data_IF_087593501587
#
_entry.id   IF_087593501587
#
_cell.length_a   1.000
_cell.length_b   1.000
_cell.length_c   1.000
_cell.angle_alpha   90.00
_cell.angle_beta   90.00
_cell.angle_gamma   90.00
#
_symmetry.space_group_name_H-M   'P 1'
#
loop_
_entity.id
_entity.type
_entity.pdbx_description
1 polymer ?
#
# COMPACT_ATOMS: atom_id res chain seq x y z
N UNK A 1 9.95 20.93 3.39
CA UNK A 1 11.17 22.02 1.93
C UNK A 1 11.76 22.64 2.66
N UNK A 2 11.40 23.25 3.53
CA UNK A 2 11.91 24.72 3.74
C UNK A 2 13.42 24.26 5.33
N UNK A 3 13.11 22.76 5.60
CA UNK A 3 13.94 21.82 6.16
C UNK A 3 14.95 21.57 5.19
N UNK A 4 14.88 20.98 4.40
CA UNK A 4 15.67 20.30 3.11
C UNK A 4 16.17 21.49 2.32
N UNK A 5 16.00 22.47 1.93
CA UNK A 5 16.18 23.28 0.77
C UNK A 5 16.77 24.97 2.34
N UNK A 6 16.15 25.08 2.88
CA UNK A 6 16.59 26.40 3.87
C UNK A 6 15.93 27.19 2.74
N UNK A 7 16.34 28.86 2.90
CA UNK A 7 16.04 29.44 1.64
C UNK A 7 16.58 29.71 0.31
N UNK A 8 17.55 28.63 0.27
CA UNK A 8 17.58 28.27 -1.24
C UNK A 8 16.92 27.96 -2.84
N UNK A 9 16.87 28.37 -3.60
CA UNK A 9 16.51 28.31 -4.85
C UNK A 9 17.19 27.01 -5.73
N UNK A 10 18.14 26.00 -5.45
CA UNK A 10 18.94 25.34 -6.12
C UNK A 10 17.77 24.55 -6.63
N UNK A 11 18.12 23.70 -7.73
CA UNK A 11 17.39 22.07 -8.48
C UNK A 11 17.40 21.17 -7.29
N UNK A 12 16.30 20.57 -7.45
CA UNK A 12 15.99 19.31 -6.30
C UNK A 12 17.22 18.31 -6.64
N UNK A 13 17.73 17.60 -6.27
CA UNK A 13 19.09 16.80 -6.29
C UNK A 13 18.49 15.15 -5.86
N UNK A 14 19.09 13.98 -6.10
CA UNK A 14 18.34 12.69 -5.92
C UNK A 14 18.60 12.51 -4.20
N UNK A 15 19.71 12.89 -3.61
CA UNK A 15 20.44 12.88 -2.21
C UNK A 15 19.15 13.39 -1.50
N UNK A 16 18.48 14.30 -2.01
CA UNK A 16 17.60 14.90 -1.39
C UNK A 16 15.78 14.14 -1.36
N UNK A 17 15.96 13.44 -2.05
CA UNK A 17 14.76 12.33 -1.99
C UNK A 17 14.43 11.88 -0.82
N UNK A 18 15.28 11.11 0.12
CA UNK A 18 15.65 10.50 1.52
C UNK A 18 14.94 11.56 2.45
N UNK A 19 15.37 12.72 2.61
CA UNK A 19 14.86 13.87 3.33
C UNK A 19 13.41 14.54 3.28
N UNK A 20 12.59 14.15 2.01
CA UNK A 20 11.20 14.48 2.23
C UNK A 20 10.32 13.64 2.57
N UNK A 21 10.76 13.50 4.03
CA UNK A 21 9.79 12.63 4.77
C UNK A 21 8.35 12.50 4.61
N UNK A 22 7.91 14.18 4.67
CA UNK A 22 6.54 14.55 4.63
C UNK A 22 5.94 13.91 3.27
N UNK A 23 6.47 14.50 2.38
CA UNK A 23 5.89 13.84 1.15
C UNK A 23 6.33 12.51 0.91
N UNK A 24 6.79 11.81 0.93
CA UNK A 24 6.88 10.12 1.25
C UNK A 24 5.55 9.67 1.82
N UNK A 25 5.63 10.39 2.58
CA UNK A 25 4.34 9.65 3.47
C UNK A 25 2.78 10.19 2.83
N UNK A 26 2.96 11.51 2.01
CA UNK A 26 2.14 11.96 1.55
C UNK A 26 1.46 10.82 -0.12
N UNK A 27 2.58 10.66 -0.49
CA UNK A 27 3.28 9.61 -1.53
C UNK A 27 2.09 8.12 -1.46
N UNK A 28 2.97 7.61 0.33
CA UNK A 28 2.31 6.60 0.65
C UNK A 28 1.03 6.24 0.95
N UNK A 29 0.00 7.61 1.60
CA UNK A 29 -1.33 7.57 1.85
C UNK A 29 -2.00 7.87 0.67
N UNK A 30 -1.52 8.73 -0.57
CA UNK A 30 -2.17 8.64 -1.82
C UNK A 30 -2.35 6.72 -2.10
N UNK A 31 -1.61 6.07 -2.33
CA UNK A 31 -1.15 4.88 -3.12
C UNK A 31 -2.37 3.82 -1.49
N UNK A 32 -2.62 4.16 -0.22
CA UNK A 32 -3.30 3.61 0.35
C UNK A 32 -4.80 3.77 0.04
N UNK A 33 -5.33 4.90 -0.42
CA UNK A 33 -6.43 5.42 -0.71
C UNK A 33 -6.56 5.30 -2.02
N UNK A 34 -5.84 5.49 -3.31
CA UNK A 34 -6.06 5.74 -4.60
C UNK A 34 -5.20 5.09 -5.10
N UNK A 35 -4.83 3.52 -5.06
CA UNK A 35 -4.19 2.49 -5.39
C UNK A 35 -4.10 2.81 -7.29
N UNK A 36 -2.81 2.75 -7.68
CA UNK A 36 -2.72 2.68 -8.93
C UNK A 36 -3.82 1.43 -9.95
N UNK A 37 -3.87 0.25 -9.09
CA UNK A 37 -4.28 -0.91 -9.51
C UNK A 37 -4.93 -1.63 -8.23
N UNK A 38 -6.23 -1.06 -8.48
CA UNK A 38 -7.38 -0.94 -7.28
C UNK A 38 -7.62 -2.77 -7.19
N UNK A 39 -7.81 -3.72 -7.66
CA UNK A 39 -7.55 -5.08 -8.20
C UNK A 39 -6.51 -6.07 -8.40
N UNK A 40 -6.56 -6.93 -8.12
CA UNK A 40 -6.06 -7.80 -9.05
C UNK A 40 -6.53 -9.36 -9.33
N UNK A 41 -6.40 -10.35 -10.15
CA UNK A 41 -7.46 -11.17 -10.23
C UNK A 41 -6.22 -12.64 -10.81
N UNK A 42 -6.69 -13.33 -10.07
CA UNK A 42 -6.01 -15.48 -10.34
C UNK A 42 -7.10 -15.88 -11.11
N UNK A 43 -6.67 -17.18 -11.61
CA UNK A 43 -7.40 -17.80 -12.20
C UNK A 43 -6.93 -19.28 -11.58
N UNK A 44 -7.77 -20.20 -10.65
CA UNK A 44 -7.27 -20.96 -9.86
C UNK A 44 -7.48 -22.26 -10.74
N UNK A 45 -6.14 -23.06 -11.35
CA UNK A 45 -5.73 -24.18 -12.46
C UNK A 45 -6.00 -25.26 -11.31
N UNK A 46 -5.39 -25.17 -10.02
CA UNK A 46 -5.93 -26.73 -9.79
C UNK A 46 -6.58 -26.47 -8.24
N UNK A 47 -7.30 -26.92 -7.76
CA UNK A 47 -8.13 -27.06 -6.75
C UNK A 47 -7.21 -26.78 -5.76
N UNK A 48 -7.82 -25.42 -4.33
CA UNK A 48 -7.13 -25.41 -3.36
C UNK A 48 -7.69 -24.64 -2.39
N UNK A 49 -7.11 -25.54 -1.05
CA UNK A 49 -7.89 -25.31 0.27
C UNK A 49 -6.75 -24.31 0.61
N UNK A 50 -7.57 -22.85 0.97
CA UNK A 50 -6.83 -22.11 1.85
C UNK A 50 -6.95 -22.26 3.46
N UNK A 51 -5.82 -21.86 3.94
CA UNK A 51 -5.22 -22.19 5.34
C UNK A 51 -6.90 -21.93 6.67
N UNK A 52 -8.11 -21.00 5.94
CA UNK A 52 -9.08 -20.78 6.68
C UNK A 52 -10.12 -22.42 6.28
N UNK A 53 -9.37 -23.18 5.94
CA UNK A 53 -10.69 -24.29 5.68
C UNK A 53 -11.04 -24.29 4.74
N UNK A 54 -11.59 -23.07 3.94
CA UNK A 54 -12.08 -22.66 2.50
C UNK A 54 -11.52 -23.40 1.08
N UNK A 55 -12.04 -24.46 0.35
CA UNK A 55 -11.72 -25.13 -0.57
C UNK A 55 -12.73 -24.16 -1.81
N UNK A 56 -11.47 -23.64 -2.75
CA UNK A 56 -11.83 -22.97 -4.01
C UNK A 56 -11.47 -23.97 -5.16
N UNK A 57 -12.60 -24.21 -5.77
CA UNK A 57 -12.24 -25.37 -7.08
C UNK A 57 -11.84 -24.75 -8.52
N UNK A 58 -11.22 -25.86 -9.28
CA UNK A 58 -10.41 -25.60 -10.46
C UNK A 58 -11.35 -24.52 -11.42
N UNK A 59 -10.70 -23.73 -12.02
CA UNK A 59 -11.43 -23.03 -12.92
C UNK A 59 -12.17 -21.84 -12.44
N UNK A 60 -12.13 -20.81 -11.25
CA UNK A 60 -12.78 -20.21 -10.33
C UNK A 60 -11.40 -18.95 -10.59
N UNK A 61 -12.40 -17.96 -10.29
CA UNK A 61 -11.49 -16.65 -10.26
C UNK A 61 -11.47 -16.27 -8.74
N UNK A 62 -10.15 -15.79 -8.59
CA UNK A 62 -10.16 -14.87 -7.10
C UNK A 62 -9.71 -13.65 -7.11
N UNK A 63 -10.34 -13.01 -6.78
CA UNK A 63 -10.20 -11.32 -6.96
C UNK A 63 -10.12 -10.78 -5.19
N UNK A 64 -9.05 -10.07 -5.82
CA UNK A 64 -8.45 -9.43 -4.35
C UNK A 64 -8.38 -8.03 -4.32
N UNK A 65 -9.45 -7.89 -3.16
CA UNK A 65 -9.73 -6.00 -3.30
C UNK A 65 -8.18 -5.38 -2.92
N UNK A 66 -7.75 -4.65 -3.20
CA UNK A 66 -6.58 -3.58 -2.75
C UNK A 66 -7.21 -2.37 -2.12
N UNK A 67 -8.07 -2.07 -3.21
CA UNK A 67 -8.62 -0.78 -2.57
C UNK A 67 -9.41 -1.02 -1.05
N UNK A 68 -10.40 -2.34 -0.73
CA UNK A 68 -10.58 -2.63 0.26
C UNK A 68 -10.04 -2.98 1.28
N UNK A 69 -8.87 -3.77 0.88
CA UNK A 69 -7.95 -4.05 2.11
C UNK A 69 -7.16 -2.69 2.80
N UNK A 70 -6.89 -1.50 2.16
CA UNK A 70 -6.61 -0.15 2.13
C UNK A 70 -7.45 0.94 3.12
N UNK A 71 -8.58 0.33 2.91
CA UNK A 71 -10.02 1.05 3.68
C UNK A 71 -10.25 0.40 4.66
N UNK A 72 -10.23 -1.14 5.19
CA UNK A 72 -10.86 -1.90 5.95
C UNK A 72 -10.45 -1.20 7.43
N UNK A 73 -11.34 -0.80 8.29
CA UNK A 73 -11.65 0.07 10.09
C UNK A 73 -10.74 -1.55 10.55
N UNK A 74 -10.72 -2.34 10.34
CA UNK A 74 -10.47 -3.51 11.14
C UNK A 74 -9.07 -3.24 11.17
N UNK A 75 -8.39 -2.68 10.26
CA UNK A 75 -6.33 -2.38 9.96
C UNK A 75 -6.27 -0.55 9.68
N UNK A 76 -6.70 0.39 9.41
CA UNK A 76 -6.45 1.66 9.21
C UNK A 76 -7.57 1.90 10.56
N UNK A 77 -8.26 1.80 11.13
CA UNK A 77 -8.89 2.29 12.21
C UNK A 77 -10.58 3.07 11.53
N UNK A 78 -11.46 3.54 12.90
CA UNK A 78 -12.66 4.94 11.94
C UNK A 78 -12.82 5.37 10.94
N UNK A 79 -11.39 5.64 11.34
CA UNK A 79 -10.97 6.76 10.24
C UNK A 79 -10.34 6.60 8.56
N UNK A 80 -10.48 5.51 8.06
CA UNK A 80 -9.75 4.73 7.17
C UNK A 80 -10.36 5.43 5.91
N UNK A 81 -11.08 6.62 5.48
CA UNK A 81 -11.41 6.97 4.38
C UNK A 81 -10.85 8.29 4.40
N UNK A 82 -10.16 8.73 5.74
CA UNK A 82 -9.57 10.02 5.60
C UNK A 82 -8.06 9.90 5.03
N UNK A 83 -7.31 10.86 4.28
CA UNK A 83 -6.31 11.49 3.98
C UNK A 83 -5.49 11.86 5.10
N UNK A 84 -4.75 10.89 5.34
CA UNK A 84 -3.62 11.19 6.83
C UNK A 84 -2.49 11.10 6.36
N UNK A 85 -1.47 11.62 6.04
CA UNK A 85 -0.05 11.30 5.48
C UNK A 85 0.36 10.84 7.00
N UNK A 86 -0.23 11.24 8.46
CA UNK A 86 0.80 11.04 9.40
C UNK A 86 0.06 9.72 10.37
N UNK A 87 -0.66 8.87 9.34
CA UNK A 87 -0.38 7.46 9.78
C UNK A 87 0.92 6.76 9.39
N UNK A 88 1.63 6.91 8.36
CA UNK A 88 2.90 6.61 8.37
C UNK A 88 4.21 7.39 8.76
N UNK A 89 4.00 7.92 10.14
CA UNK A 89 4.70 7.72 11.17
C UNK A 89 5.59 6.77 11.92
N UNK A 90 6.25 6.42 12.23
CA UNK A 90 7.12 5.62 12.60
C UNK A 90 6.54 4.78 13.86
N UNK A 91 5.64 6.15 14.36
CA UNK A 91 5.13 5.61 16.37
C UNK A 91 3.68 5.30 15.65
N UNK A 92 2.61 5.78 14.62
CA UNK A 92 1.75 5.23 13.96
C UNK A 92 1.05 4.03 13.13
N UNK A 93 2.57 3.57 12.56
CA UNK A 93 2.87 3.17 11.35
C UNK A 93 2.92 1.54 11.99
N UNK A 94 1.76 0.91 12.30
CA UNK A 94 1.69 -0.52 12.87
C UNK A 94 0.72 -1.67 11.73
N UNK A 95 1.23 -1.81 10.71
CA UNK A 95 0.91 -3.08 9.80
C UNK A 95 0.46 -4.33 10.96
N UNK A 96 -0.69 -4.69 11.73
CA UNK A 96 -1.21 -5.51 11.98
C UNK A 96 -0.88 -7.02 10.82
N UNK A 97 -0.89 -6.83 9.94
CA UNK A 97 -1.31 -7.91 8.50
C UNK A 97 -0.29 -7.23 7.06
N UNK A 98 1.07 -7.70 6.54
CA UNK A 98 1.64 -8.02 5.77
C UNK A 98 0.93 -7.02 4.57
N UNK A 99 -0.05 -8.22 4.16
CA UNK A 99 -1.21 -7.43 2.81
C UNK A 99 -2.26 -6.65 3.03
N UNK A 100 -2.22 -5.56 4.67
CA UNK A 100 -2.82 -4.77 4.72
C UNK A 100 -2.47 -3.69 3.87
N UNK A 101 -1.30 -3.33 3.46
CA UNK A 101 -1.05 -2.02 2.85
C UNK A 101 0.07 -2.78 1.78
N UNK A 102 -0.62 -2.95 0.13
CA UNK A 102 0.27 -3.63 -0.42
C UNK A 102 -0.32 -3.08 -1.65
N UNK A 103 -0.03 -1.65 -1.79
CA UNK A 103 -0.16 -0.33 -3.08
C UNK A 103 0.61 -1.30 -4.59
N UNK A 104 1.40 -2.26 -4.47
CA UNK A 104 2.38 -2.63 -5.58
C UNK A 104 2.21 -4.01 -5.59
N UNK A 105 1.39 -4.44 -4.84
CA UNK A 105 0.55 -5.96 -4.86
C UNK A 105 1.90 -6.80 -3.92
N UNK A 106 1.34 -7.98 -3.92
CA UNK A 106 2.57 -9.16 -2.69
C UNK A 106 2.58 -10.22 -3.36
N UNK A 107 4.47 -10.85 -2.96
CA UNK A 107 4.63 -12.21 -4.06
C UNK A 107 4.91 -12.06 -5.12
N UNK A 108 5.58 -13.18 -5.90
CA UNK A 108 6.30 -13.54 -6.92
C UNK A 108 5.83 -12.80 -8.09
N UNK A 109 4.41 -11.67 -8.02
CA UNK A 109 4.06 -11.45 -8.94
C UNK A 109 3.55 -9.44 -8.76
N UNK A 110 4.36 -9.16 -7.81
CA UNK A 110 4.87 -8.04 -7.23
C UNK A 110 5.32 -6.70 -8.39
N UNK A 111 4.92 -5.65 -7.88
CA UNK A 111 5.58 -4.45 -8.80
C UNK A 111 7.31 -4.31 -9.20
N UNK A 112 7.82 -4.99 -10.55
CA UNK A 112 9.42 -4.31 -10.17
C UNK A 112 9.39 -2.93 -10.10
N UNK A 113 8.66 -1.88 -10.34
CA UNK A 113 9.05 -0.25 -10.17
C UNK A 113 8.88 -0.14 -8.74
N UNK A 114 8.36 -1.01 -7.45
CA UNK A 114 8.90 -0.77 -6.12
C UNK A 114 10.30 -0.73 -5.96
N UNK A 115 10.85 0.53 -5.74
CA UNK A 115 12.63 0.68 -5.50
C UNK A 115 12.31 2.39 -4.80
#
# INVERSE_FOLDING_TARGET
>A
LKEVFGDSNRPLVKEDLPKLKYLERVVKESFRLFPPVPFILRKVEKEITLPSGVTIPSGSGIFVSIFGAHRDPKYWGPDAEHFDPDRFLPERFNLQHACSYMPFSYGPRNCVGEK
#
